data_IF_670447783021
#
_entry.id   IF_670447783021
#
_cell.length_a   1.000
_cell.length_b   1.000
_cell.length_c   1.000
_cell.angle_alpha   90.00
_cell.angle_beta   90.00
_cell.angle_gamma   90.00
#
_symmetry.space_group_name_H-M   'P 1'
#
loop_
_entity.id
_entity.type
_entity.pdbx_description
1 polymer ?
#
# COMPACT_ATOMS: atom_id res chain seq x y z
N UNK A 1 -19.89 -3.23 14.02
CA UNK A 1 -18.30 -2.62 14.42
C UNK A 1 -18.17 -1.70 13.22
N UNK A 2 -17.75 -0.46 13.87
CA UNK A 2 -17.37 0.24 12.84
C UNK A 2 -15.56 0.29 12.58
N UNK A 3 -14.99 0.53 11.68
CA UNK A 3 -13.88 1.22 11.11
C UNK A 3 -12.79 0.43 11.03
N UNK A 4 -11.95 0.20 9.98
CA UNK A 4 -10.43 0.14 10.00
C UNK A 4 -9.54 -0.97 9.54
N UNK A 5 -10.54 -2.25 9.74
CA UNK A 5 -9.78 -3.84 9.40
C UNK A 5 -8.53 -4.14 9.47
N UNK A 6 -7.72 -3.27 10.69
CA UNK A 6 -5.95 -3.35 10.90
C UNK A 6 -5.91 -4.84 11.47
N UNK A 7 -4.92 -5.69 10.66
CA UNK A 7 -5.21 -7.02 11.58
C UNK A 7 -4.32 -6.77 13.10
N UNK A 8 -4.59 -7.93 13.71
CA UNK A 8 -3.92 -7.42 15.04
C UNK A 8 -2.42 -7.42 15.38
N UNK A 9 -1.57 -7.88 14.70
CA UNK A 9 0.01 -7.88 14.01
C UNK A 9 0.08 -6.97 13.10
N UNK A 10 -0.16 -5.91 12.57
CA UNK A 10 -0.09 -4.98 11.58
C UNK A 10 -0.25 -3.31 12.65
N UNK A 11 1.36 -2.94 12.42
CA UNK A 11 1.67 -1.75 13.11
C UNK A 11 1.54 -0.57 11.61
N UNK A 12 1.06 0.97 12.53
CA UNK A 12 1.11 1.88 11.18
C UNK A 12 2.02 2.91 11.76
N UNK A 13 3.29 2.74 10.42
CA UNK A 13 3.91 3.97 10.62
C UNK A 13 3.98 4.64 10.10
N UNK A 14 3.74 6.48 10.28
CA UNK A 14 3.80 7.62 9.76
C UNK A 14 4.79 7.48 8.88
N UNK A 15 4.87 7.25 7.55
CA UNK A 15 5.85 7.91 6.87
C UNK A 15 5.75 9.31 5.95
N UNK A 16 6.48 10.02 5.38
CA UNK A 16 6.10 11.02 4.94
C UNK A 16 7.05 11.52 3.60
N UNK A 17 7.34 11.75 2.31
CA UNK A 17 8.46 12.38 1.67
C UNK A 17 8.91 13.53 2.39
N UNK A 18 7.91 14.74 1.96
CA UNK A 18 7.79 16.35 3.19
C UNK A 18 7.58 16.14 4.14
N UNK A 19 8.86 15.60 5.36
CA UNK A 19 8.36 15.00 6.75
C UNK A 19 8.81 16.56 7.05
N UNK A 20 8.07 16.99 7.97
CA UNK A 20 8.33 17.76 9.01
C UNK A 20 7.61 17.76 10.79
N UNK A 21 8.34 17.91 11.43
CA UNK A 21 7.85 17.44 12.69
C UNK A 21 5.98 17.72 12.85
N UNK A 22 6.08 19.29 12.64
CA UNK A 22 4.39 19.90 12.77
C UNK A 22 3.31 18.36 12.22
N UNK A 23 4.03 18.54 10.95
CA UNK A 23 3.10 17.08 10.32
C UNK A 23 2.62 15.95 10.71
N UNK A 24 4.17 15.43 10.78
CA UNK A 24 3.96 14.11 11.98
C UNK A 24 3.10 13.89 13.20
N UNK A 25 3.02 15.22 13.85
CA UNK A 25 2.71 15.29 14.98
C UNK A 25 0.30 15.62 14.93
N UNK A 26 0.16 16.16 14.03
CA UNK A 26 -0.11 16.18 13.51
C UNK A 26 -1.64 14.73 12.99
N UNK A 27 -0.43 14.33 12.37
CA UNK A 27 -1.20 12.85 11.52
C UNK A 27 -1.00 11.63 12.79
N UNK A 28 0.03 11.78 13.43
CA UNK A 28 0.25 10.96 14.77
C UNK A 28 -1.41 11.02 15.43
N UNK A 29 -1.93 12.35 15.34
CA UNK A 29 -3.07 12.72 16.29
C UNK A 29 -4.11 12.15 15.90
N UNK A 30 -4.45 12.84 14.65
CA UNK A 30 -5.44 12.61 14.11
C UNK A 30 -5.99 10.84 13.94
N UNK A 31 -4.93 9.78 13.73
CA UNK A 31 -4.63 8.58 13.95
C UNK A 31 -5.14 8.00 15.17
N UNK A 32 -4.23 8.60 15.86
CA UNK A 32 -4.73 8.66 17.01
C UNK A 32 -6.04 8.58 18.17
N UNK A 33 -6.53 9.55 17.43
CA UNK A 33 -8.06 10.16 17.56
C UNK A 33 -9.04 8.89 16.81
N UNK A 34 -8.86 8.55 15.54
CA UNK A 34 -9.36 7.65 15.02
C UNK A 34 -9.42 6.32 14.68
N UNK A 35 -8.30 5.46 16.30
CA UNK A 35 -7.92 4.40 16.54
C UNK A 35 -8.09 4.27 17.99
N UNK A 36 -8.93 5.41 18.80
CA UNK A 36 -9.30 5.07 19.64
C UNK A 36 -10.06 3.87 20.76
N UNK A 37 -9.57 3.37 21.41
CA UNK A 37 -10.08 2.13 21.78
C UNK A 37 -9.66 0.91 20.66
N UNK A 38 -8.24 0.72 19.71
CA UNK A 38 -7.92 0.15 19.57
C UNK A 38 -6.10 -0.14 20.25
N UNK A 39 -5.74 -1.27 19.92
CA UNK A 39 -4.22 -1.81 20.27
C UNK A 39 -3.17 -2.09 19.34
N UNK A 40 -3.69 -0.87 18.12
CA UNK A 40 -2.97 -0.75 17.11
C UNK A 40 -1.72 0.41 17.64
N UNK A 41 -0.27 -0.39 17.34
CA UNK A 41 0.93 0.75 17.57
C UNK A 41 1.13 1.84 16.28
N UNK A 42 1.41 3.02 16.98
CA UNK A 42 1.64 3.82 15.90
C UNK A 42 3.17 4.36 16.24
N UNK A 43 4.02 4.51 14.87
CA UNK A 43 5.43 4.09 14.85
C UNK A 43 6.23 5.60 13.91
N UNK A 44 7.01 6.00 13.14
CA UNK A 44 7.04 7.20 12.74
C UNK A 44 7.68 8.29 13.25
N UNK A 45 7.23 8.58 14.49
CA UNK A 45 7.32 9.42 15.71
C UNK A 45 8.63 10.03 15.40
N UNK A 46 9.48 8.92 15.69
CA UNK A 46 11.12 9.06 16.59
C UNK A 46 11.79 7.86 15.45
N UNK A 47 11.50 7.95 14.07
CA UNK A 47 12.42 7.21 13.65
C UNK A 47 13.72 6.57 14.12
N UNK A 48 14.28 5.41 14.14
CA UNK A 48 15.34 5.09 14.69
C UNK A 48 16.78 4.33 13.75
N UNK A 49 15.85 4.01 12.40
CA UNK A 49 16.43 3.60 11.39
C UNK A 49 16.69 4.36 9.99
N UNK A 50 17.28 3.94 9.14
CA UNK A 50 17.02 4.85 8.04
C UNK A 50 17.38 3.25 6.39
N UNK A 51 16.83 3.56 5.54
CA UNK A 51 16.54 2.74 4.57
C UNK A 51 17.95 2.91 3.86
N UNK A 52 18.40 2.16 3.51
CA UNK A 52 19.88 2.65 2.43
C UNK A 52 19.77 2.71 1.38
N UNK A 53 20.21 4.03 0.97
CA UNK A 53 20.29 4.09 -0.78
C UNK A 53 19.46 5.55 -0.73
N UNK A 54 18.42 5.83 0.26
CA UNK A 54 17.57 7.07 0.42
C UNK A 54 18.19 8.33 1.05
N UNK A 55 17.88 9.27 0.48
CA UNK A 55 18.01 10.77 0.97
C UNK A 55 17.35 11.28 2.13
N UNK A 56 18.16 11.81 2.77
CA UNK A 56 17.62 12.78 3.79
C UNK A 56 16.39 12.04 4.74
N UNK A 57 15.03 12.82 4.53
CA UNK A 57 14.15 12.16 5.46
C UNK A 57 13.49 10.94 4.68
N UNK A 58 13.44 10.79 3.59
CA UNK A 58 12.87 9.62 3.17
C UNK A 58 13.27 8.40 3.22
N UNK A 59 14.88 8.36 3.42
CA UNK A 59 15.34 7.20 4.66
C UNK A 59 14.65 6.89 5.78
N UNK A 60 14.32 7.58 6.50
CA UNK A 60 13.29 7.72 7.62
C UNK A 60 12.63 6.36 8.08
N UNK A 61 12.90 5.36 9.06
CA UNK A 61 12.28 4.67 9.17
C UNK A 61 11.78 3.87 10.82
N UNK A 62 11.46 3.06 11.01
CA UNK A 62 11.17 2.71 12.84
C UNK A 62 11.68 1.15 12.83
N UNK A 63 12.76 1.11 13.11
CA UNK A 63 13.39 -0.81 13.47
C UNK A 63 11.82 -1.80 13.39
N UNK A 64 10.84 -0.74 14.77
CA UNK A 64 9.90 -1.74 14.97
C UNK A 64 9.14 -1.52 13.53
N UNK A 65 9.10 -1.22 12.93
CA UNK A 65 7.97 -0.42 11.57
C UNK A 65 8.29 -1.26 10.05
N UNK A 66 8.16 0.03 9.42
CA UNK A 66 8.89 -0.79 8.10
C UNK A 66 10.30 -1.28 7.99
N UNK A 67 11.15 -0.81 8.68
CA UNK A 67 12.48 -1.43 8.60
C UNK A 67 12.58 -2.89 8.50
N UNK A 68 12.07 -3.03 10.09
CA UNK A 68 12.30 -5.10 10.27
C UNK A 68 10.62 -6.00 9.99
N UNK A 69 9.92 -4.59 8.97
CA UNK A 69 8.50 -5.53 8.43
C UNK A 69 9.54 -6.64 7.37
N UNK A 70 8.84 -7.93 7.00
CA UNK A 70 8.79 -9.11 5.67
C UNK A 70 7.88 -8.24 4.95
N UNK A 71 6.39 -7.83 5.40
CA UNK A 71 5.54 -7.39 4.54
C UNK A 71 5.09 -5.85 4.46
N UNK A 72 5.17 -5.04 3.64
CA UNK A 72 4.78 -3.31 3.85
C UNK A 72 3.99 -2.90 3.21
N UNK A 73 2.62 -2.94 3.72
CA UNK A 73 1.36 -1.87 2.24
C UNK A 73 1.55 -0.41 2.32
N UNK A 74 2.37 -0.01 1.25
CA UNK A 74 2.09 1.32 1.25
C UNK A 74 1.46 2.03 0.02
N UNK A 75 0.77 2.95 0.46
CA UNK A 75 -0.55 3.78 -0.71
C UNK A 75 -0.20 4.53 -0.65
N UNK A 76 0.06 4.93 -2.19
CA UNK A 76 0.89 6.44 -2.50
C UNK A 76 1.96 6.83 -2.51
N UNK A 77 3.40 5.44 -2.45
CA UNK A 77 4.09 5.52 -2.20
C UNK A 77 5.10 6.25 -3.17
N UNK A 78 6.47 7.12 -2.73
CA UNK A 78 7.52 7.03 -3.69
C UNK A 78 8.15 5.86 -4.63
N UNK A 79 7.90 6.15 -5.95
CA UNK A 79 8.38 5.20 -6.25
C UNK A 79 9.94 4.78 -6.04
N UNK A 80 11.45 5.38 -5.32
CA UNK A 80 12.29 4.68 -5.13
C UNK A 80 12.37 4.71 -3.93
N UNK A 81 11.51 5.23 -2.60
CA UNK A 81 11.32 4.10 -1.86
C UNK A 81 10.71 2.68 -1.88
N UNK A 82 9.59 2.61 -2.50
CA UNK A 82 9.19 1.21 -2.91
C UNK A 82 10.04 0.40 -3.12
N UNK A 83 10.94 1.17 -4.37
CA UNK A 83 12.36 0.38 -5.14
C UNK A 83 13.44 -0.38 -4.50
N UNK A 84 13.71 0.60 -3.22
CA UNK A 84 14.47 0.33 -2.10
C UNK A 84 14.03 -0.57 -1.15
N UNK A 85 12.30 -0.84 -0.73
CA UNK A 85 11.99 -1.54 -0.04
C UNK A 85 12.13 -3.16 -0.56
N UNK A 86 12.02 -3.10 -1.49
CA UNK A 86 11.86 -4.32 -2.54
C UNK A 86 13.20 -4.90 -2.40
N UNK A 87 14.24 -4.20 -2.80
CA UNK A 87 15.83 -4.64 -2.65
C UNK A 87 16.19 -4.74 -1.32
N UNK A 88 15.46 -4.54 -0.36
CA UNK A 88 15.52 -4.67 1.33
C UNK A 88 14.86 -6.38 1.37
N UNK A 89 14.54 -6.66 0.25
CA UNK A 89 13.95 -8.19 0.55
C UNK A 89 12.45 -7.84 0.96
N UNK A 90 11.94 -6.92 1.37
CA UNK A 90 10.33 -6.94 1.71
C UNK A 90 9.48 -7.37 0.37
N UNK A 91 8.57 -7.38 1.21
CA UNK A 91 6.83 -7.90 0.18
C UNK A 91 6.42 -6.58 0.06
N UNK A 92 6.63 -5.45 -1.05
CA UNK A 92 5.67 -4.74 -1.18
C UNK A 92 4.22 -4.55 -1.70
N UNK A 93 3.28 -4.26 -1.06
CA UNK A 93 1.97 -4.43 -1.75
C UNK A 93 1.95 -2.46 -1.84
N UNK A 94 1.39 -2.05 -2.91
CA UNK A 94 0.97 -1.12 -3.57
C UNK A 94 -0.49 -1.03 -3.42
N UNK A 95 -1.12 0.36 -3.24
CA UNK A 95 -2.32 0.68 -3.69
C UNK A 95 -1.71 1.77 -4.43
N UNK A 96 -1.73 1.75 -5.86
CA UNK A 96 -1.95 3.07 -6.73
C UNK A 96 -2.65 3.36 -8.02
N UNK A 97 -3.16 4.27 -8.19
CA UNK A 97 -4.30 4.65 -9.46
C UNK A 97 -3.81 4.32 -10.66
N UNK A 98 -2.11 4.30 -10.91
CA UNK A 98 -1.35 4.40 -12.01
C UNK A 98 -1.00 3.11 -12.10
N UNK A 99 -1.48 2.59 -13.03
CA UNK A 99 -0.22 0.89 -13.18
C UNK A 99 1.21 0.97 -13.59
N UNK A 100 1.25 2.16 -14.42
CA UNK A 100 2.37 2.85 -15.27
C UNK A 100 3.53 3.65 -14.11
N UNK A 101 3.33 3.32 -12.62
CA UNK A 101 4.00 4.56 -12.10
C UNK A 101 5.12 3.41 -11.72
N UNK A 102 6.31 4.36 -11.38
CA UNK A 102 7.94 3.61 -10.67
C UNK A 102 7.20 2.52 -9.54
N UNK A 103 6.03 2.69 -8.66
CA UNK A 103 5.96 2.50 -7.10
C UNK A 103 5.31 1.15 -8.10
N UNK A 104 3.84 0.98 -8.57
CA UNK A 104 2.97 -0.17 -9.11
C UNK A 104 4.21 -0.95 -10.04
N UNK A 105 4.88 -0.81 -10.67
CA UNK A 105 5.99 -1.76 -11.31
C UNK A 105 7.18 -2.25 -11.02
N UNK A 106 7.41 -1.85 -9.43
CA UNK A 106 8.49 -2.37 -8.53
C UNK A 106 7.94 -3.11 -7.57
N UNK A 107 6.73 -2.78 -6.90
CA UNK A 107 6.42 -3.28 -5.82
C UNK A 107 6.04 -4.34 -5.97
N UNK A 108 5.90 -5.76 -5.21
CA UNK A 108 5.69 -7.67 -5.46
C UNK A 108 4.04 -7.29 -5.64
N UNK A 109 3.56 -6.85 -5.53
CA UNK A 109 1.26 -6.33 -5.49
C UNK A 109 1.53 -5.01 -5.78
N UNK A 110 0.68 -4.74 -6.65
CA UNK A 110 0.08 -3.80 -6.83
C UNK A 110 -1.71 -3.88 -7.15
N UNK A 111 -2.29 -3.07 -6.05
CA UNK A 111 -4.14 -2.89 -6.47
C UNK A 111 -4.24 -1.43 -7.25
N UNK A 112 -4.87 -1.56 -8.02
CA UNK A 112 -4.91 -0.93 -8.94
C UNK A 112 -6.33 0.22 -8.61
N UNK A 113 -6.19 0.68 -7.66
CA UNK A 113 -7.63 1.23 -6.89
C UNK A 113 -7.47 2.65 -6.42
N UNK A 114 -8.30 3.09 -5.78
CA UNK A 114 -8.45 4.08 -4.87
C UNK A 114 -8.50 3.81 -3.53
N UNK A 115 -7.54 4.18 -3.17
CA UNK A 115 -7.16 4.25 -1.30
C UNK A 115 -8.33 3.54 -0.49
N UNK A 116 -9.78 4.57 -1.07
CA UNK A 116 -10.79 4.82 -0.16
C UNK A 116 -11.66 3.53 -1.00
N UNK A 117 -11.50 3.14 -1.78
CA UNK A 117 -12.04 1.41 -2.02
C UNK A 117 -11.27 0.27 -1.69
N UNK A 118 -10.00 0.19 -2.41
CA UNK A 118 -9.59 -0.75 -1.56
C UNK A 118 -9.39 -1.00 -0.63
N UNK A 119 -8.90 0.08 0.60
CA UNK A 119 -8.71 -0.57 2.39
C UNK A 119 -10.19 -1.36 2.50
N UNK A 120 -11.26 -1.07 2.28
CA UNK A 120 -12.54 -1.45 2.62
C UNK A 120 -12.27 -2.70 1.81
N UNK A 121 -12.12 -2.77 0.92
CA UNK A 121 -12.47 -4.20 0.33
C UNK A 121 -10.95 -5.26 0.71
N UNK A 122 -9.88 -4.82 1.13
CA UNK A 122 -8.73 -5.46 1.90
C UNK A 122 -9.66 -6.08 2.97
N UNK A 123 -10.34 -5.60 3.76
CA UNK A 123 -10.83 -5.84 5.28
C UNK A 123 -11.42 -6.46 5.00
N UNK A 124 -12.81 -6.79 4.16
CA UNK A 124 -13.51 -7.66 3.23
C UNK A 124 -13.07 -8.65 2.72
N UNK A 125 -12.09 -8.77 2.39
CA UNK A 125 -11.43 -10.07 1.73
C UNK A 125 -10.46 -10.86 2.97
N UNK A 126 -9.55 -9.74 3.92
CA UNK A 126 -9.18 -10.76 4.89
C UNK A 126 -10.49 -11.33 5.82
N UNK A 127 -11.69 -10.50 5.86
CA UNK A 127 -12.13 -11.44 6.85
C UNK A 127 -12.88 -12.41 5.96
N UNK A 128 -13.23 -12.69 5.07
CA UNK A 128 -13.55 -14.01 3.90
C UNK A 128 -12.89 -15.07 3.88
N UNK A 129 -11.18 -14.49 3.96
CA UNK A 129 -10.21 -15.44 3.74
C UNK A 129 -9.68 -16.50 5.30
N UNK A 130 -9.92 -15.77 6.20
CA UNK A 130 -9.52 -15.90 7.27
C UNK A 130 -9.76 -17.29 7.95
N UNK A 131 -10.89 -18.08 7.41
CA UNK A 131 -11.20 -19.49 7.84
C UNK A 131 -10.65 -20.17 6.29
N UNK A 132 -9.01 -20.17 5.69
CA UNK A 132 -8.81 -20.44 5.18
C UNK A 132 -7.41 -21.24 5.56
N UNK A 133 -6.97 -22.41 5.00
CA UNK A 133 -5.66 -23.37 5.35
C UNK A 133 -4.41 -22.79 4.73
N UNK A 134 -3.63 -22.45 5.57
CA UNK A 134 -2.22 -21.84 5.36
C UNK A 134 -2.28 -22.14 3.98
N UNK A 135 -1.97 -23.54 3.43
CA UNK A 135 -1.74 -23.95 2.52
C UNK A 135 -2.60 -23.52 0.82
N UNK A 136 -4.14 -23.27 0.93
CA UNK A 136 -4.59 -22.99 -0.09
C UNK A 136 -4.27 -21.22 0.21
N UNK A 137 -3.90 -20.11 1.46
CA UNK A 137 -3.63 -18.61 1.26
C UNK A 137 -1.84 -18.80 0.59
N UNK A 138 -1.04 -20.06 0.82
CA UNK A 138 0.15 -19.82 -0.30
C UNK A 138 0.11 -19.90 -1.51
N UNK A 139 -1.00 -21.10 -1.39
CA UNK A 139 -1.07 -21.51 -2.91
C UNK A 139 -1.50 -20.08 -3.75
N UNK A 140 -2.70 -19.18 -3.09
CA UNK A 140 -3.00 -17.85 -3.76
C UNK A 140 -1.97 -17.09 -4.22
N UNK A 141 -1.13 -16.73 -2.76
CA UNK A 141 0.18 -15.78 -3.50
C UNK A 141 1.30 -16.35 -3.98
N UNK A 142 1.33 -17.48 -3.77
CA UNK A 142 2.08 -17.99 -5.39
C UNK A 142 1.67 -18.09 -6.36
N UNK A 143 0.61 -18.33 -7.00
CA UNK A 143 -0.02 -17.87 -8.04
C UNK A 143 -0.23 -16.62 -8.61
N UNK A 144 0.08 -15.84 -7.83
CA UNK A 144 -0.07 -14.18 -8.28
C UNK A 144 1.11 -13.55 -8.96
N UNK A 145 0.87 -13.02 -10.21
CA UNK A 145 1.84 -12.65 -11.08
C UNK A 145 1.51 -11.07 -11.26
N UNK A 146 2.26 -10.29 -10.76
CA UNK A 146 1.80 -8.60 -10.63
C UNK A 146 1.99 -7.80 -11.67
N UNK A 147 2.92 -8.96 -12.78
CA UNK A 147 3.10 -8.03 -14.28
C UNK A 147 1.82 -8.39 -15.24
N UNK A 148 1.13 -9.43 -14.97
CA UNK A 148 0.10 -9.79 -15.60
C UNK A 148 -1.30 -9.12 -14.86
N UNK A 149 -0.69 -9.01 -13.78
CA UNK A 149 -1.87 -7.87 -12.79
C UNK A 149 -1.93 -6.53 -13.37
N UNK A 150 -0.50 -6.01 -13.63
CA UNK A 150 -0.82 -4.71 -14.46
C UNK A 150 -1.28 -4.46 -15.80
N UNK A 151 -0.54 -5.67 -17.04
CA UNK A 151 -1.18 -5.91 -17.97
C UNK A 151 -2.36 -5.86 -18.05
N UNK A 152 -3.36 -6.56 -17.09
CA UNK A 152 -4.90 -6.52 -17.10
C UNK A 152 -5.30 -5.13 -17.19
N UNK A 153 -4.84 -4.48 -16.10
CA UNK A 153 -5.32 -2.98 -15.80
C UNK A 153 -5.12 -2.37 -16.65
N UNK A 154 -4.22 -2.00 -17.85
CA UNK A 154 -3.56 -1.39 -18.64
C UNK A 154 -4.63 -2.07 -19.96
N UNK A 155 -5.10 -3.07 -19.88
CA UNK A 155 -6.32 -3.64 -21.22
C UNK A 155 -7.53 -2.78 -20.57
N UNK A 156 -7.82 -3.03 -19.57
CA UNK A 156 -9.24 -2.33 -18.88
C UNK A 156 -9.02 -0.99 -19.24
N UNK A 157 -8.11 -0.09 -19.03
CA UNK A 157 -8.10 1.11 -19.49
C UNK A 157 -8.36 1.31 -20.78
N UNK A 158 -7.64 0.35 -21.99
CA UNK A 158 -7.50 1.04 -23.32
C UNK A 158 -8.77 0.44 -23.50
N UNK A 159 -9.57 -0.90 -23.30
CA UNK A 159 -10.90 -1.33 -23.43
C UNK A 159 -11.75 0.09 -22.95
N UNK A 160 -11.59 0.83 -22.19
CA UNK A 160 -12.79 2.10 -21.39
C UNK A 160 -12.59 3.04 -22.47
N UNK A 161 -11.27 3.68 -22.20
CA UNK A 161 -10.93 4.29 -23.86
C UNK A 161 -11.85 3.97 -25.04
N UNK A 162 -11.35 2.71 -25.74
CA UNK A 162 -12.09 2.98 -27.33
C UNK A 162 -13.32 2.74 -26.71
N UNK A 163 -13.79 2.67 -25.75
CA UNK A 163 -15.65 2.65 -25.70
C UNK A 163 -16.24 3.94 -25.82
N UNK A 164 -15.03 4.37 -24.86
CA UNK A 164 -15.87 6.47 -25.00
C UNK A 164 -15.39 7.05 -26.01
N UNK A 165 -13.96 6.63 -27.08
CA UNK A 165 -14.37 6.91 -28.31
C UNK A 165 -15.16 6.81 -29.16
N UNK A 166 -15.68 5.57 -29.62
CA UNK A 166 -17.33 5.63 -30.11
C UNK A 166 -18.37 6.37 -29.45
N UNK A 167 -18.71 6.50 -28.30
CA UNK A 167 -19.38 7.36 -27.88
C UNK A 167 -19.49 8.51 -28.07
N UNK A 168 -17.95 9.42 -28.05
CA UNK A 168 -18.07 10.64 -28.80
C UNK A 168 -18.31 10.96 -30.37
N UNK A 169 -17.78 9.97 -30.83
CA UNK A 169 -17.92 9.98 -32.38
C UNK A 169 -19.81 9.59 -33.06
N UNK A 170 -20.80 9.23 -31.79
CA UNK A 170 -22.16 9.32 -31.95
C UNK A 170 -22.70 10.53 -31.37
N UNK A 171 -22.20 11.50 -30.83
CA UNK A 171 -22.17 12.41 -30.45
C UNK A 171 -22.17 13.78 -31.03
N UNK A 172 -20.96 13.84 -31.73
CA UNK A 172 -20.57 14.89 -32.75
C UNK A 172 -20.49 14.55 -34.04
#
# INVERSE_FOLDING_TARGET
NNGYGIPDRARIEVNLFHRSEKRVKAIVSHLKKGLRGKTVEILGAKPNRRIPGLEHARALSSKEGVYGADVVLVPLEDGDRAEKLVEMGKKVIAIDLNPLSRTSRKATITIVDNITRAIPNIELHMKKLSGKSRYELEKMVSEFDNGANLENSMNEIMRNLEKNKEEVRKVC
#
